data_IF_012108293751
#
_entry.id   IF_012108293751
#
_cell.length_a   1.000
_cell.length_b   1.000
_cell.length_c   1.000
_cell.angle_alpha   90.00
_cell.angle_beta   90.00
_cell.angle_gamma   90.00
#
_symmetry.space_group_name_H-M   'P 1'
#
loop_
_entity.id
_entity.type
_entity.pdbx_description
1 polymer ?
#
# COMPACT_ATOMS: atom_id res chain seq x y z
N UNK A 1 -4.35 77.32 -59.37
CA UNK A 1 -5.17 76.56 -58.53
C UNK A 1 -4.55 75.46 -58.39
N UNK A 2 -3.61 75.88 -56.95
CA UNK A 2 -2.54 74.64 -56.15
C UNK A 2 -3.25 73.94 -55.18
N UNK A 3 -3.72 72.60 -55.01
CA UNK A 3 -3.83 71.86 -53.87
C UNK A 3 -2.80 71.84 -53.14
N UNK A 4 -3.07 72.03 -51.65
CA UNK A 4 -2.23 71.48 -50.67
C UNK A 4 -1.89 69.90 -50.06
N UNK A 5 -1.00 69.37 -50.39
CA UNK A 5 -0.60 68.56 -50.02
C UNK A 5 -0.96 68.02 -48.15
N UNK A 6 -1.45 67.06 -47.31
CA UNK A 6 -1.57 66.90 -46.59
C UNK A 6 -0.46 66.08 -45.68
N UNK A 7 0.18 66.30 -45.11
CA UNK A 7 1.43 64.96 -44.63
C UNK A 7 0.73 63.99 -43.85
N UNK A 8 1.29 62.99 -44.17
CA UNK A 8 0.47 61.53 -44.10
C UNK A 8 0.42 61.06 -42.07
N UNK A 9 -0.65 61.19 -41.61
CA UNK A 9 -0.25 60.37 -40.33
C UNK A 9 0.47 58.96 -40.66
N UNK A 10 1.82 59.05 -39.95
CA UNK A 10 2.45 57.54 -39.56
C UNK A 10 1.32 57.22 -39.01
N UNK A 11 1.17 55.40 -39.21
CA UNK A 11 0.84 54.75 -38.15
C UNK A 11 1.92 54.88 -36.92
N UNK A 12 0.93 54.69 -36.01
CA UNK A 12 2.05 54.51 -34.31
C UNK A 12 2.14 52.90 -33.82
N UNK A 13 3.30 52.78 -33.94
CA UNK A 13 3.85 51.80 -34.66
C UNK A 13 3.04 50.29 -34.05
N UNK A 14 3.16 49.29 -34.76
CA UNK A 14 3.52 47.75 -34.52
C UNK A 14 4.75 47.91 -33.54
N UNK A 15 4.67 47.90 -32.76
CA UNK A 15 5.82 47.75 -31.52
C UNK A 15 5.83 45.77 -32.09
N UNK A 16 6.91 45.35 -33.22
CA UNK A 16 7.07 44.21 -32.89
C UNK A 16 7.66 43.30 -31.41
N UNK A 17 7.65 42.33 -31.33
CA UNK A 17 8.47 41.78 -30.11
C UNK A 17 9.76 41.81 -30.23
N UNK A 18 10.68 42.81 -29.32
CA UNK A 18 11.75 42.59 -28.99
C UNK A 18 12.46 41.23 -28.75
N UNK A 19 13.73 40.89 -29.39
CA UNK A 19 14.43 39.54 -29.27
C UNK A 19 14.47 39.61 -27.41
N UNK A 20 14.16 40.65 -26.70
CA UNK A 20 14.29 40.41 -25.27
C UNK A 20 13.21 39.81 -25.05
N UNK A 21 12.13 40.47 -24.97
CA UNK A 21 11.17 40.15 -25.01
C UNK A 21 10.76 38.74 -24.98
N UNK A 22 11.13 38.32 -26.25
CA UNK A 22 11.05 36.67 -26.72
C UNK A 22 11.97 35.45 -25.27
N UNK A 23 12.82 36.22 -25.40
CA UNK A 23 14.00 35.09 -24.68
C UNK A 23 12.96 35.32 -23.50
N UNK A 24 12.42 36.72 -22.63
CA UNK A 24 12.30 36.68 -21.31
C UNK A 24 11.25 35.94 -20.99
N UNK A 25 9.91 35.88 -22.04
CA UNK A 25 8.62 35.04 -22.70
C UNK A 25 9.14 33.56 -22.49
N UNK A 26 10.27 32.78 -23.16
CA UNK A 26 10.12 31.61 -23.21
C UNK A 26 10.87 31.18 -21.85
N UNK A 27 12.17 31.89 -21.10
CA UNK A 27 12.79 31.59 -20.35
C UNK A 27 11.56 31.03 -19.04
N UNK A 28 10.57 32.34 -18.78
CA UNK A 28 10.00 32.66 -17.91
C UNK A 28 8.74 30.74 -18.56
N UNK A 29 8.35 30.63 -19.42
CA UNK A 29 7.40 29.36 -19.92
C UNK A 29 8.83 28.18 -19.75
N UNK A 30 9.61 28.20 -19.27
CA UNK A 30 10.79 27.42 -19.00
C UNK A 30 10.62 26.99 -17.71
N UNK A 31 10.65 28.25 -17.15
CA UNK A 31 10.64 27.97 -15.37
C UNK A 31 9.06 27.39 -15.24
N UNK A 32 7.96 27.93 -15.85
CA UNK A 32 6.79 27.58 -15.00
C UNK A 32 6.81 26.01 -15.60
N UNK A 33 6.76 25.70 -16.78
CA UNK A 33 6.58 24.39 -17.51
C UNK A 33 7.70 23.56 -16.28
N UNK A 34 8.57 23.87 -15.87
CA UNK A 34 9.73 22.92 -15.09
C UNK A 34 8.92 23.03 -13.52
N UNK A 35 8.14 23.89 -12.89
CA UNK A 35 7.80 23.86 -11.81
C UNK A 35 6.91 23.51 -11.84
N UNK A 36 5.56 23.02 -12.64
CA UNK A 36 4.18 22.27 -13.11
C UNK A 36 4.83 20.89 -13.22
N UNK A 37 5.81 20.68 -13.64
CA UNK A 37 6.19 19.20 -13.86
C UNK A 37 7.15 18.50 -13.15
N UNK A 38 8.17 18.93 -12.06
CA UNK A 38 7.75 18.86 -10.92
C UNK A 38 6.75 18.82 -9.61
N UNK A 39 6.19 19.25 -10.15
CA UNK A 39 5.15 19.58 -8.68
C UNK A 39 4.08 18.17 -9.17
N UNK A 40 3.89 18.17 -10.36
CA UNK A 40 3.08 16.81 -10.67
C UNK A 40 3.76 15.54 -10.55
N UNK A 41 4.84 15.35 -10.83
CA UNK A 41 5.84 14.09 -10.55
C UNK A 41 5.81 14.19 -9.01
N UNK A 42 6.17 15.39 -7.89
CA UNK A 42 5.93 14.58 -6.74
C UNK A 42 4.77 14.83 -5.92
N UNK A 43 3.68 15.02 -7.01
CA UNK A 43 2.24 14.96 -6.25
C UNK A 43 1.95 13.30 -6.51
N UNK A 44 2.03 13.10 -7.77
CA UNK A 44 1.78 11.80 -8.53
C UNK A 44 2.66 10.56 -7.22
N UNK A 45 3.96 11.03 -7.00
CA UNK A 45 4.45 10.14 -6.19
C UNK A 45 3.87 9.97 -4.67
N UNK A 46 3.57 11.23 -4.48
CA UNK A 46 2.79 11.21 -2.92
C UNK A 46 1.29 10.06 -2.56
N UNK A 47 0.35 10.55 -3.84
CA UNK A 47 -0.54 9.89 -4.29
C UNK A 47 -0.56 8.37 -4.42
N UNK A 48 0.74 7.90 -4.79
CA UNK A 48 1.10 6.69 -5.22
C UNK A 48 1.76 6.17 -3.55
N UNK A 49 2.25 6.70 -2.91
CA UNK A 49 2.43 6.53 -1.60
C UNK A 49 0.99 6.13 -0.57
N UNK A 50 0.41 7.44 -1.19
CA UNK A 50 -0.64 6.94 -0.14
C UNK A 50 -1.17 5.56 -0.52
N UNK A 51 -1.57 5.34 -1.37
CA UNK A 51 -2.36 4.07 -2.51
C UNK A 51 -1.77 3.00 -1.55
N UNK A 52 -0.56 2.91 -2.03
CA UNK A 52 0.50 1.72 -1.15
C UNK A 52 0.35 1.27 0.57
N UNK A 53 -0.29 2.56 1.24
CA UNK A 53 -0.51 2.79 2.66
C UNK A 53 -1.67 1.92 2.80
N UNK A 54 -2.71 2.37 1.85
CA UNK A 54 -4.04 1.95 1.90
C UNK A 54 -3.94 0.95 1.50
N UNK A 55 -3.16 0.06 0.58
CA UNK A 55 -3.02 -1.27 0.25
C UNK A 55 -2.94 -2.16 1.18
N UNK A 56 -1.93 -2.19 1.50
CA UNK A 56 -1.33 -2.33 2.96
C UNK A 56 -1.88 -2.42 4.01
N UNK A 57 -2.50 -1.57 4.24
CA UNK A 57 -3.16 -1.46 5.45
C UNK A 57 -4.33 -2.39 5.46
N UNK A 58 -4.96 -2.36 4.47
CA UNK A 58 -6.12 -3.31 3.83
C UNK A 58 -5.55 -5.09 3.90
N UNK A 59 -4.45 -4.94 3.99
CA UNK A 59 -4.29 -6.85 3.45
C UNK A 59 -3.95 -7.11 5.01
N UNK A 60 -3.47 -6.09 5.44
CA UNK A 60 -2.65 -6.89 6.53
C UNK A 60 -4.33 -6.75 8.05
N UNK A 61 -4.93 -6.70 7.33
CA UNK A 61 -6.85 -6.38 8.16
C UNK A 61 -7.08 -7.70 7.49
N UNK A 62 -7.04 -8.17 6.40
CA UNK A 62 -7.50 -9.29 5.62
C UNK A 62 -6.83 -10.57 6.47
N UNK A 63 -5.62 -10.23 6.93
CA UNK A 63 -4.50 -11.43 6.78
C UNK A 63 -4.51 -11.87 8.14
N UNK A 64 -4.62 -10.91 9.26
CA UNK A 64 -4.99 -10.83 10.26
C UNK A 64 -6.50 -11.54 11.12
N UNK A 65 -7.32 -11.33 10.04
CA UNK A 65 -8.74 -11.80 9.96
C UNK A 65 -8.91 -13.13 9.90
N UNK A 66 -8.36 -13.61 8.65
CA UNK A 66 -7.76 -15.13 8.10
C UNK A 66 -6.88 -15.76 9.43
N UNK A 67 -6.09 -15.28 9.97
CA UNK A 67 -5.45 -15.51 11.42
C UNK A 67 -5.94 -16.09 12.41
N UNK A 68 -7.13 -14.74 13.33
CA UNK A 68 -7.86 -15.03 13.99
C UNK A 68 -9.43 -16.08 13.59
N UNK A 69 -9.28 -16.21 12.23
CA UNK A 69 -10.65 -17.63 12.04
C UNK A 69 -9.85 -18.59 12.79
N UNK A 70 -8.51 -19.32 12.08
CA UNK A 70 -7.44 -20.47 12.29
C UNK A 70 -7.28 -20.44 13.61
N UNK A 71 -7.11 -19.28 14.37
CA UNK A 71 -6.94 -19.17 16.14
C UNK A 71 -8.78 -19.37 16.67
N UNK A 72 -9.40 -19.97 16.34
CA UNK A 72 -10.80 -20.11 16.63
C UNK A 72 -11.23 -21.27 17.31
N UNK A 73 -12.11 -21.17 18.64
CA UNK A 73 -12.66 -22.35 18.90
C UNK A 73 -12.76 -23.92 18.10
N UNK A 74 -11.94 -24.76 18.22
CA UNK A 74 -12.01 -25.78 17.98
C UNK A 74 -12.30 -26.99 18.54
N UNK A 75 -13.63 -27.80 18.59
CA UNK A 75 -13.99 -28.56 19.34
C UNK A 75 -13.59 -29.84 19.46
N UNK A 76 -12.60 -30.16 18.39
CA UNK A 76 -11.75 -32.00 18.52
C UNK A 76 -11.56 -31.85 17.48
N UNK A 77 -11.23 -31.62 15.91
CA UNK A 77 -10.79 -31.87 14.55
C UNK A 77 -10.11 -31.03 13.68
N UNK A 78 -9.89 -29.45 14.01
CA UNK A 78 -9.59 -29.32 13.34
C UNK A 78 -7.67 -29.60 12.93
N UNK A 79 -7.48 -30.01 11.96
CA UNK A 79 -6.22 -30.03 11.35
C UNK A 79 -5.01 -29.51 11.06
N UNK A 80 -5.49 -27.91 11.76
CA UNK A 80 -4.44 -26.71 11.52
C UNK A 80 -4.89 -25.79 12.93
N UNK A 81 -4.36 -25.77 13.86
CA UNK A 81 -4.16 -24.48 14.97
C UNK A 81 -2.79 -23.53 14.46
N UNK A 82 -3.31 -22.61 14.64
CA UNK A 82 -2.57 -21.34 14.50
C UNK A 82 -1.25 -21.49 15.28
N UNK A 83 -0.18 -21.81 14.09
CA UNK A 83 1.52 -22.24 14.76
C UNK A 83 2.21 -21.38 15.07
N UNK A 84 2.66 -21.69 16.21
CA UNK A 84 3.99 -20.92 16.53
C UNK A 84 5.04 -20.89 15.03
N UNK A 85 5.58 -19.71 14.66
CA UNK A 85 6.75 -19.96 13.69
C UNK A 85 7.02 -18.77 13.15
N UNK A 86 7.77 -18.78 11.75
CA UNK A 86 7.32 -17.39 10.91
C UNK A 86 7.38 -17.96 9.78
N UNK A 87 6.53 -17.69 9.00
CA UNK A 87 6.43 -17.80 7.71
C UNK A 87 6.56 -16.55 6.52
N UNK A 88 6.84 -16.57 5.29
CA UNK A 88 7.46 -15.72 4.48
C UNK A 88 6.26 -16.03 3.58
N UNK A 89 5.23 -14.84 2.59
CA UNK A 89 4.67 -14.77 1.54
C UNK A 89 5.02 -14.31 0.48
N UNK A 90 4.81 -14.75 -0.29
CA UNK A 90 5.37 -14.08 -1.69
C UNK A 90 4.46 -14.06 -2.70
N UNK A 91 4.24 -13.19 -3.80
CA UNK A 91 3.14 -13.07 -5.05
C UNK A 91 2.91 -14.63 -5.34
N UNK A 92 3.88 -15.26 -5.71
CA UNK A 92 4.01 -16.81 -5.77
C UNK A 92 3.65 -17.82 -4.94
N UNK A 93 3.45 -17.46 -3.72
CA UNK A 93 3.36 -18.43 -2.99
C UNK A 93 1.90 -19.09 -2.89
N UNK A 94 1.32 -20.42 -2.86
CA UNK A 94 0.30 -20.77 -2.43
C UNK A 94 -0.72 -20.22 -1.78
N UNK A 95 -1.78 -19.88 -1.82
CA UNK A 95 -2.42 -19.64 -0.44
C UNK A 95 -3.01 -20.50 0.28
N UNK A 96 -2.89 -20.33 1.76
CA UNK A 96 -3.29 -21.31 2.47
C UNK A 96 -4.77 -21.35 2.53
N UNK A 97 -4.95 -22.51 2.92
CA UNK A 97 -6.81 -22.56 2.97
C UNK A 97 -7.78 -22.71 4.64
N UNK A 98 -8.28 -22.04 5.05
CA UNK A 98 -9.11 -22.84 5.96
C UNK A 98 -10.41 -23.17 5.64
N UNK A 99 -10.88 -24.61 6.59
CA UNK A 99 -11.96 -25.22 6.38
C UNK A 99 -12.42 -24.95 6.98
N UNK A 100 -12.43 -24.42 8.50
CA UNK A 100 -13.71 -24.05 9.65
C UNK A 100 -13.56 -25.15 10.75
N UNK A 101 -13.87 -25.34 11.69
CA UNK A 101 -13.50 -25.97 13.14
C UNK A 101 -13.85 -27.15 12.92
N UNK A 102 -14.61 -28.10 11.81
CA UNK A 102 -14.65 -29.09 11.48
C UNK A 102 -14.18 -30.55 10.63
N UNK A 103 -13.28 -30.08 10.98
CA UNK A 103 -12.30 -30.40 10.63
C UNK A 103 -11.92 -31.37 8.88
N UNK A 104 -13.04 -31.10 7.93
CA UNK A 104 -13.04 -32.01 6.89
C UNK A 104 -12.73 -31.43 5.54
N UNK A 105 -12.94 -31.91 4.65
CA UNK A 105 -12.82 -31.59 3.36
C UNK A 105 -13.43 -30.46 2.64
N UNK A 106 -12.92 -29.37 2.58
CA UNK A 106 -13.61 -28.01 1.84
C UNK A 106 -14.20 -28.14 0.70
N UNK A 107 -15.93 -28.31 1.17
CA UNK A 107 -16.70 -28.94 -0.27
C UNK A 107 -16.80 -27.32 -1.24
N UNK A 108 -17.24 -26.18 -0.43
CA UNK A 108 -17.49 -24.96 -1.04
C UNK A 108 -17.92 -23.50 -0.22
N UNK A 109 -16.39 -23.82 0.64
CA UNK A 109 -16.49 -22.59 1.75
C UNK A 109 -15.23 -22.34 2.36
N UNK A 110 -13.95 -22.24 1.64
CA UNK A 110 -12.95 -22.17 2.25
C UNK A 110 -12.41 -20.47 2.55
N UNK A 111 -12.40 -20.74 3.70
CA UNK A 111 -11.60 -18.91 3.65
C UNK A 111 -9.64 -19.30 3.11
N UNK A 112 -9.74 -18.42 2.13
CA UNK A 112 -7.81 -18.16 1.61
C UNK A 112 -7.47 -17.42 1.83
N UNK A 113 -6.05 -17.38 2.11
CA UNK A 113 -5.38 -16.47 2.51
C UNK A 113 -5.57 -15.11 1.45
N UNK A 114 -5.70 -14.19 2.04
CA UNK A 114 -5.47 -12.98 1.28
C UNK A 114 -4.11 -12.70 0.54
N UNK A 115 -4.33 -12.69 -1.04
CA UNK A 115 -3.31 -12.77 -1.63
C UNK A 115 -2.04 -11.23 -1.63
N UNK A 116 -0.83 -10.70 -1.68
CA UNK A 116 -0.38 -9.97 -1.47
C UNK A 116 -0.42 -8.82 -2.32
N UNK A 117 -0.64 -7.66 -1.92
CA UNK A 117 -0.63 -6.55 -2.66
C UNK A 117 0.30 -5.99 -4.37
N UNK A 118 -0.47 -6.05 -4.93
CA UNK A 118 0.88 -5.87 -6.32
C UNK A 118 1.49 -4.20 -5.87
N UNK A 119 3.16 -4.85 -5.80
CA UNK A 119 3.97 -3.71 -5.76
C UNK A 119 4.84 -3.93 -4.16
N UNK A 120 4.13 -4.78 -3.46
CA UNK A 120 5.10 -5.69 -2.67
C UNK A 120 5.94 -6.66 -2.93
N UNK A 121 7.10 -6.96 -2.26
CA UNK A 121 8.02 -8.35 -3.01
C UNK A 121 7.29 -9.23 -1.98
N UNK A 122 7.34 -9.31 -0.53
CA UNK A 122 7.02 -10.67 -0.01
C UNK A 122 6.72 -9.84 1.34
N UNK A 123 5.58 -10.44 2.06
CA UNK A 123 5.40 -10.16 3.81
C UNK A 123 5.89 -11.44 4.94
N UNK A 124 6.98 -11.48 5.81
CA UNK A 124 7.36 -12.13 6.78
C UNK A 124 5.80 -12.15 8.03
N UNK A 125 5.07 -13.13 8.46
CA UNK A 125 4.20 -13.66 9.59
C UNK A 125 5.05 -14.26 10.72
N UNK A 126 5.68 -13.43 11.69
CA UNK A 126 5.91 -14.59 12.70
C UNK A 126 5.21 -14.30 13.74
N UNK A 127 4.52 -15.47 14.17
CA UNK A 127 4.11 -16.15 15.26
C UNK A 127 4.85 -16.87 16.73
N UNK A 128 4.62 -15.81 17.90
CA UNK A 128 5.23 -16.47 18.66
C UNK A 128 4.21 -16.44 20.05
N UNK A 129 4.66 -17.65 20.59
CA UNK A 129 3.94 -17.81 22.11
C UNK A 129 4.29 -16.91 23.27
N UNK A 130 3.56 -16.24 23.78
CA UNK A 130 3.76 -14.94 25.18
C UNK A 130 3.02 -15.92 26.16
N UNK A 131 3.45 -16.28 27.51
CA UNK A 131 3.00 -16.23 28.43
C UNK A 131 2.61 -15.39 29.45
N UNK A 132 1.27 -15.47 29.68
CA UNK A 132 0.72 -14.47 30.67
C UNK A 132 -0.23 -15.03 31.86
N UNK A 133 0.63 -15.12 32.73
CA UNK A 133 0.23 -15.08 34.28
C UNK A 133 -0.03 -16.84 34.48
N UNK A 134 1.24 -17.31 34.05
CA UNK A 134 1.49 -18.91 34.79
C UNK A 134 0.78 -19.75 33.92
N UNK A 135 0.11 -19.62 33.39
CA UNK A 135 -1.19 -20.54 32.53
C UNK A 135 -2.20 -20.66 31.51
N UNK A 136 -1.99 -19.04 31.13
CA UNK A 136 -1.96 -18.54 29.66
C UNK A 136 -1.06 -18.27 29.09
N UNK A 137 -1.57 -19.23 27.68
CA UNK A 137 -0.69 -18.75 26.74
C UNK A 137 -1.27 -17.53 25.26
N UNK A 138 -0.95 -16.37 25.36
CA UNK A 138 -1.23 -15.16 24.53
C UNK A 138 -0.47 -15.96 23.39
N UNK A 139 -0.72 -15.29 21.80
CA UNK A 139 -0.01 -15.53 20.51
C UNK A 139 0.35 -13.93 20.46
N UNK A 140 1.41 -13.55 19.58
CA UNK A 140 1.81 -12.67 19.45
C UNK A 140 2.13 -12.51 17.95
N UNK A 141 1.34 -12.02 17.00
CA UNK A 141 1.61 -12.05 15.52
C UNK A 141 1.95 -10.66 15.45
N UNK A 142 3.78 -10.45 14.84
CA UNK A 142 3.98 -9.78 14.10
C UNK A 142 3.95 -9.86 12.68
N UNK A 143 3.55 -8.91 11.68
CA UNK A 143 3.10 -9.20 10.24
C UNK A 143 4.68 -7.80 9.89
N UNK A 144 5.59 -7.92 8.91
CA UNK A 144 6.46 -6.93 8.28
C UNK A 144 5.88 -7.36 7.17
N UNK A 145 5.67 -6.26 6.30
CA UNK A 145 5.57 -6.31 4.40
C UNK A 145 6.66 -5.39 4.11
N UNK A 146 7.18 -6.28 3.16
CA UNK A 146 8.26 -5.80 2.35
C UNK A 146 8.05 -5.41 1.05
N UNK A 147 8.86 -3.81 0.71
CA UNK A 147 8.50 -3.47 -0.79
C UNK A 147 9.51 -4.09 -1.81
N UNK A 148 11.05 -3.93 -0.79
CA UNK A 148 12.39 -4.70 -1.74
C UNK A 148 12.35 -5.89 -0.54
N UNK A 149 13.57 -6.95 -1.37
CA UNK A 149 13.77 -7.82 -0.28
C UNK A 149 14.31 -7.57 0.90
N UNK A 150 14.97 -6.09 0.92
CA UNK A 150 15.88 -5.97 2.16
C UNK A 150 15.08 -4.63 2.85
N UNK A 151 13.66 -3.87 2.57
CA UNK A 151 13.27 -2.38 2.93
C UNK A 151 12.02 -3.10 3.55
N UNK A 152 11.83 -2.63 4.66
CA UNK A 152 10.41 -3.05 5.56
C UNK A 152 9.68 -1.73 4.94
N UNK A 153 8.75 -1.89 4.30
CA UNK A 153 7.44 -0.66 4.43
C UNK A 153 6.89 -0.44 5.50
N UNK A 154 6.41 -1.56 6.02
CA UNK A 154 5.47 -1.58 7.68
C UNK A 154 5.58 -2.45 8.29
N UNK A 155 5.38 -2.90 9.95
CA UNK A 155 5.34 -3.85 11.15
C UNK A 155 4.34 -3.69 11.47
N UNK A 156 3.28 -4.51 11.31
CA UNK A 156 2.21 -4.41 12.69
C UNK A 156 2.58 -5.57 13.89
N UNK A 157 2.26 -5.60 14.95
CA UNK A 157 2.70 -5.94 15.81
C UNK A 157 1.08 -6.44 16.81
N UNK A 158 0.82 -7.47 17.13
CA UNK A 158 -0.68 -7.38 17.89
C UNK A 158 -1.04 -8.73 18.25
N UNK A 159 -1.25 -8.86 19.30
CA UNK A 159 -1.61 -9.83 20.25
C UNK A 159 -2.76 -10.61 19.70
N UNK A 160 -3.08 -12.16 19.82
CA UNK A 160 -4.23 -12.90 19.61
C UNK A 160 -4.41 -13.75 21.18
N UNK A 161 -5.41 -14.14 21.67
CA UNK A 161 -5.78 -15.03 22.99
C UNK A 161 -6.23 -16.07 22.39
N UNK A 162 -5.53 -17.18 22.46
CA UNK A 162 -5.68 -18.84 22.37
C UNK A 162 -6.06 -19.00 23.41
N UNK A 163 -7.59 -19.48 23.10
CA UNK A 163 -8.62 -20.21 24.41
C UNK A 163 -8.30 -21.86 24.11
N UNK A 164 -7.74 -22.22 25.40
CA UNK A 164 -7.54 -23.58 25.41
C UNK A 164 -8.78 -24.05 26.04
N UNK A 165 -10.03 -24.91 25.72
CA UNK A 165 -10.79 -25.67 26.51
C UNK A 165 -10.83 -25.79 27.74
N UNK A 166 -11.02 -26.07 28.60
CA UNK A 166 -11.06 -26.45 29.62
C UNK A 166 -11.41 -27.51 29.65
N UNK A 167 -10.54 -28.60 30.00
CA UNK A 167 -11.33 -29.76 30.20
C UNK A 167 -12.19 -30.11 31.47
N UNK A 168 -12.66 -31.70 31.30
CA UNK A 168 -14.00 -31.80 32.22
C UNK A 168 -13.29 -31.76 33.33
#
# INVERSE_FOLDING_TARGET
MSHPVYPGRSPRGQRGFTIIETVMSTALLGILVLSALGGLLFGMVQARGSQNRAAAATWIEAELSFLLLQNGPCTSTCNSPLAVGTYTMTQSSTPRTWCGASGGSCPNGAVTEPPLPFGFDHASITITSIQVSGTQVALQVVITLYQTPSTAFTTLSTYVSSFTKAGP
#
